data_IF_720723773372
#
_entry.id   IF_720723773372
#
_cell.length_a   1.000
_cell.length_b   1.000
_cell.length_c   1.000
_cell.angle_alpha   90.00
_cell.angle_beta   90.00
_cell.angle_gamma   90.00
#
_symmetry.space_group_name_H-M   'P 1'
#
loop_
_entity.id
_entity.type
_entity.pdbx_description
1 polymer ?
#
# COMPACT_ATOMS: atom_id res chain seq x y z
N UNK A 1 20.22 -8.07 16.44
CA UNK A 1 21.08 -6.91 15.76
C UNK A 1 20.05 -6.49 15.15
N UNK A 2 19.73 -5.03 15.09
CA UNK A 2 18.44 -4.57 15.14
C UNK A 2 19.34 -3.81 13.52
N UNK A 3 17.95 -3.54 12.56
CA UNK A 3 18.37 -3.58 11.16
C UNK A 3 19.50 -2.21 11.01
N UNK A 4 20.69 -2.61 10.28
CA UNK A 4 21.53 -1.55 10.24
C UNK A 4 20.99 0.02 9.09
N UNK A 5 21.09 1.16 9.44
CA UNK A 5 20.63 1.94 8.68
C UNK A 5 21.20 1.60 7.07
N UNK A 6 20.36 1.62 6.38
CA UNK A 6 21.20 1.48 4.95
C UNK A 6 22.30 2.80 4.87
N UNK A 7 22.99 2.75 3.81
CA UNK A 7 23.95 3.60 3.47
C UNK A 7 23.32 4.81 2.47
N UNK A 8 22.65 4.52 2.20
CA UNK A 8 21.93 5.63 1.01
C UNK A 8 20.65 6.71 1.93
N UNK A 9 20.39 6.13 2.88
CA UNK A 9 19.94 6.70 3.83
C UNK A 9 20.19 7.75 5.38
N UNK A 10 20.82 9.23 4.54
CA UNK A 10 21.76 9.89 5.35
C UNK A 10 20.90 11.21 5.37
N UNK A 11 21.88 11.92 5.89
CA UNK A 11 21.58 13.72 6.41
C UNK A 11 21.05 13.95 4.95
N UNK A 12 22.07 14.22 3.93
CA UNK A 12 21.61 14.53 2.20
C UNK A 12 20.47 14.09 1.68
N UNK A 13 20.91 13.03 1.57
CA UNK A 13 19.34 12.70 0.91
C UNK A 13 17.97 12.77 1.73
N UNK A 14 17.90 12.94 3.10
CA UNK A 14 16.67 13.30 3.94
C UNK A 14 16.43 14.87 3.74
N UNK A 15 17.69 15.93 3.60
CA UNK A 15 17.19 17.13 3.07
C UNK A 15 16.80 17.51 1.85
N UNK A 16 17.19 16.85 0.64
CA UNK A 16 16.39 16.34 -0.54
C UNK A 16 14.75 16.37 -0.50
N UNK A 17 14.03 15.21 0.30
CA UNK A 17 13.32 14.22 0.72
C UNK A 17 11.97 15.82 1.18
N UNK A 18 13.32 16.22 2.15
CA UNK A 18 12.06 17.25 3.03
C UNK A 18 12.16 18.72 2.10
N UNK A 19 12.59 18.92 1.45
CA UNK A 19 12.98 19.99 0.72
C UNK A 19 12.17 20.40 -0.43
N UNK A 20 11.73 18.87 -1.18
CA UNK A 20 10.75 18.59 -2.01
C UNK A 20 11.55 18.97 -3.63
N UNK A 21 13.24 18.10 -3.99
CA UNK A 21 13.20 18.54 -4.85
C UNK A 21 14.80 18.21 -4.72
N UNK A 22 15.70 18.22 -5.91
CA UNK A 22 16.80 18.05 -5.69
C UNK A 22 17.60 19.23 -6.16
N UNK A 23 16.63 19.95 -7.34
CA UNK A 23 17.42 21.14 -8.00
C UNK A 23 16.61 22.34 -7.37
N UNK A 24 16.92 22.34 -5.53
CA UNK A 24 15.91 23.48 -4.74
C UNK A 24 17.34 23.89 -4.05
N UNK A 25 17.14 25.27 -3.76
CA UNK A 25 17.98 26.03 -2.73
C UNK A 25 17.94 25.33 -1.62
N UNK A 26 19.12 25.16 -1.06
CA UNK A 26 19.17 24.13 0.48
C UNK A 26 18.94 24.92 1.56
N UNK A 27 17.35 24.36 1.72
CA UNK A 27 16.61 25.40 2.73
C UNK A 27 16.49 24.53 3.90
N UNK A 28 16.48 23.51 4.17
CA UNK A 28 16.78 22.56 5.08
C UNK A 28 18.16 21.61 5.51
N UNK A 29 18.45 22.07 6.82
CA UNK A 29 19.38 21.42 7.46
C UNK A 29 18.79 20.35 8.45
N UNK A 30 19.39 18.56 7.75
CA UNK A 30 19.01 17.57 9.07
C UNK A 30 20.17 17.85 10.42
N UNK A 31 19.70 18.05 11.53
CA UNK A 31 20.57 18.20 12.79
C UNK A 31 20.45 16.70 13.43
N UNK A 32 19.34 15.87 12.99
CA UNK A 32 19.65 14.24 14.00
C UNK A 32 18.31 13.45 12.92
N UNK A 33 18.56 12.40 12.88
CA UNK A 33 17.75 11.18 12.69
C UNK A 33 17.94 10.34 13.16
N UNK A 34 17.10 9.20 13.21
CA UNK A 34 17.04 7.75 13.91
C UNK A 34 15.39 6.61 13.12
N UNK A 35 16.19 6.05 12.38
CA UNK A 35 15.82 4.53 11.64
C UNK A 35 15.20 3.61 12.84
N UNK A 36 14.31 2.77 12.72
CA UNK A 36 13.39 2.10 13.73
C UNK A 36 12.80 1.02 12.00
N UNK A 37 12.63 -0.22 12.39
CA UNK A 37 11.60 -1.05 11.68
C UNK A 37 10.41 -0.68 11.59
N UNK A 38 9.18 0.12 10.65
CA UNK A 38 7.79 0.28 10.84
C UNK A 38 6.91 -0.70 11.30
N UNK A 39 7.18 -1.97 11.49
CA UNK A 39 6.56 -3.01 11.45
C UNK A 39 7.06 -4.03 12.54
N UNK A 40 6.08 -4.76 13.16
CA UNK A 40 7.18 -5.91 13.78
C UNK A 40 7.49 -7.16 12.77
N UNK A 41 7.80 -8.17 12.93
CA UNK A 41 8.36 -9.63 12.31
C UNK A 41 6.79 -10.13 12.35
N UNK A 42 6.15 -9.86 13.30
CA UNK A 42 4.53 -10.63 13.07
C UNK A 42 3.80 -9.78 12.16
N UNK A 43 3.93 -8.71 11.50
CA UNK A 43 2.99 -6.99 11.30
C UNK A 43 4.06 -7.26 9.82
N UNK A 44 4.77 -7.72 9.36
CA UNK A 44 5.30 -8.15 8.36
C UNK A 44 4.74 -9.09 7.34
N UNK A 45 3.43 -9.10 6.86
CA UNK A 45 2.67 -10.38 6.63
C UNK A 45 3.61 -10.74 4.69
N UNK A 46 4.04 -10.99 4.68
CA UNK A 46 5.02 -11.16 3.18
C UNK A 46 4.88 -9.81 2.08
N UNK A 47 5.37 -8.40 2.30
CA UNK A 47 4.88 -7.03 2.12
C UNK A 47 6.61 -7.39 0.64
N UNK A 48 6.45 -7.02 0.00
CA UNK A 48 7.36 -7.12 -1.25
C UNK A 48 8.61 -6.01 -1.22
N UNK A 49 8.12 -5.27 0.41
CA UNK A 49 9.16 -4.00 0.75
C UNK A 49 9.70 -3.96 1.93
N UNK A 50 10.85 -3.62 2.17
CA UNK A 50 11.23 -3.40 3.46
C UNK A 50 10.55 -2.07 4.01
N UNK A 51 9.92 -1.67 5.00
CA UNK A 51 9.27 -0.96 5.78
C UNK A 51 9.76 -0.03 7.17
N UNK A 52 10.22 0.96 6.91
CA UNK A 52 11.17 1.90 8.08
C UNK A 52 10.39 3.01 8.69
N UNK A 53 10.18 2.90 9.90
CA UNK A 53 10.24 4.59 10.13
C UNK A 53 11.14 5.45 10.29
N UNK A 54 11.28 6.59 9.86
CA UNK A 54 12.31 7.79 10.64
C UNK A 54 11.90 8.87 11.07
N UNK A 55 12.35 9.23 11.94
CA UNK A 55 12.82 10.09 12.72
C UNK A 55 13.40 11.57 12.42
N UNK A 56 12.99 12.26 11.91
CA UNK A 56 14.05 13.49 11.34
C UNK A 56 13.46 14.88 12.24
N UNK A 57 14.78 15.54 12.59
CA UNK A 57 15.49 16.57 13.32
C UNK A 57 15.60 17.58 12.68
N UNK A 58 15.08 18.78 12.30
CA UNK A 58 15.63 19.75 10.85
C UNK A 58 15.48 21.29 11.46
N UNK A 59 16.18 22.10 10.81
CA UNK A 59 15.75 23.19 11.12
C UNK A 59 16.01 24.04 8.92
N UNK A 60 15.39 25.20 9.26
CA UNK A 60 15.17 25.68 7.89
C UNK A 60 16.54 27.06 8.11
N UNK A 61 17.11 27.36 6.82
CA UNK A 61 18.04 27.99 6.86
C UNK A 61 18.02 29.14 7.37
N UNK A 62 16.71 29.58 7.46
CA UNK A 62 15.81 30.77 7.71
C UNK A 62 15.84 31.38 9.40
N UNK A 63 15.81 30.55 9.82
CA UNK A 63 15.11 29.80 11.28
C UNK A 63 16.05 28.57 12.06
N UNK A 64 16.55 29.19 13.81
CA UNK A 64 16.85 28.43 14.84
C UNK A 64 15.94 27.26 14.90
N UNK A 65 14.37 27.73 14.60
CA UNK A 65 13.83 27.18 15.46
C UNK A 65 13.86 25.14 14.72
N UNK A 66 13.75 24.25 15.83
CA UNK A 66 13.66 22.75 15.89
C UNK A 66 12.84 22.22 15.09
N UNK A 67 12.38 22.04 13.98
CA UNK A 67 11.27 20.95 13.96
C UNK A 67 11.48 19.74 14.10
N UNK A 68 10.27 18.31 13.96
CA UNK A 68 10.44 17.14 14.28
C UNK A 68 9.63 16.80 13.24
N UNK A 69 9.76 15.62 11.93
CA UNK A 69 8.69 15.05 11.33
C UNK A 69 9.23 13.43 11.49
N UNK A 70 8.29 12.51 11.00
CA UNK A 70 8.04 11.50 11.56
C UNK A 70 7.99 10.70 10.20
N UNK A 71 8.97 9.86 9.35
CA UNK A 71 8.43 9.53 7.74
C UNK A 71 8.47 7.45 7.65
N UNK A 72 7.78 7.20 7.21
CA UNK A 72 7.28 5.75 6.62
C UNK A 72 7.92 5.67 5.08
N UNK A 73 8.99 5.04 5.03
CA UNK A 73 9.68 4.68 4.16
C UNK A 73 9.59 3.57 3.56
N UNK A 74 8.94 3.18 2.46
CA UNK A 74 9.31 1.49 2.01
C UNK A 74 10.30 1.80 0.78
N UNK A 75 10.99 0.52 0.79
CA UNK A 75 12.25 0.16 0.01
C UNK A 75 12.06 -1.01 -0.44
N UNK A 76 12.56 -1.57 -1.33
CA UNK A 76 12.80 -2.59 -2.31
C UNK A 76 13.53 -4.07 -1.50
N UNK A 77 12.70 -5.19 -1.46
CA UNK A 77 13.63 -6.42 -0.86
C UNK A 77 15.11 -5.96 -1.63
N UNK A 78 15.90 -6.65 -0.81
CA UNK A 78 17.42 -6.68 -1.59
C UNK A 78 17.39 -8.37 -1.96
N UNK A 79 16.42 -9.47 -2.35
CA UNK A 79 17.10 -10.61 -2.69
C UNK A 79 15.70 -11.41 -2.23
N UNK A 80 15.83 -12.44 -3.24
CA UNK A 80 14.55 -13.61 -3.27
C UNK A 80 13.43 -13.28 -3.73
N UNK A 81 12.41 -13.79 -4.56
CA UNK A 81 11.15 -14.05 -5.59
C UNK A 81 10.85 -12.72 -5.58
N UNK A 82 9.87 -11.90 -4.17
CA UNK A 82 9.23 -11.11 -4.48
C UNK A 82 10.14 -9.75 -4.76
N UNK A 83 11.40 -9.90 -4.61
CA UNK A 83 12.45 -8.93 -5.12
C UNK A 83 11.78 -8.74 -6.85
N UNK A 84 12.14 -9.83 -7.24
CA UNK A 84 12.68 -9.98 -8.75
C UNK A 84 11.03 -10.24 -9.50
N UNK A 85 9.97 -10.65 -8.73
CA UNK A 85 8.78 -10.29 -9.15
C UNK A 85 8.27 -8.68 -8.65
N UNK A 86 8.33 -8.37 -8.03
CA UNK A 86 7.81 -6.33 -7.97
C UNK A 86 8.74 -5.68 -9.52
N UNK A 87 10.33 -5.80 -9.04
CA UNK A 87 11.15 -5.42 -10.22
C UNK A 87 10.57 -5.18 -10.99
N UNK A 88 9.57 -6.85 -12.04
CA UNK A 88 9.29 -7.12 -13.03
C UNK A 88 8.14 -6.43 -13.46
N UNK A 89 6.98 -6.17 -12.44
CA UNK A 89 6.20 -5.54 -12.42
C UNK A 89 5.85 -4.18 -12.25
N UNK A 90 7.27 -3.41 -12.18
CA UNK A 90 7.37 -2.16 -11.86
C UNK A 90 6.92 -1.61 -10.43
N UNK A 91 6.34 -2.39 -9.71
CA UNK A 91 5.79 -1.97 -8.97
C UNK A 91 6.17 -1.30 -7.60
N UNK A 92 7.24 -0.56 -7.72
CA UNK A 92 7.24 0.37 -6.66
C UNK A 92 7.35 1.90 -7.60
N UNK A 93 7.37 2.09 -8.63
CA UNK A 93 7.58 3.19 -9.74
C UNK A 93 6.16 3.45 -9.99
N UNK A 94 5.28 2.39 -10.09
CA UNK A 94 3.66 2.46 -10.25
C UNK A 94 3.15 2.89 -8.63
N UNK A 95 3.64 2.55 -7.72
CA UNK A 95 3.18 2.94 -6.22
C UNK A 95 3.31 4.04 -6.01
N UNK A 96 4.57 4.62 -6.30
CA UNK A 96 5.04 6.09 -6.57
C UNK A 96 4.24 7.17 -7.48
N UNK A 97 3.80 6.48 -8.54
CA UNK A 97 3.21 7.22 -9.75
C UNK A 97 1.60 7.64 -9.68
N UNK A 98 1.19 6.46 -8.41
CA UNK A 98 -0.51 6.20 -7.67
C UNK A 98 -0.42 7.35 -6.86
N UNK A 99 0.33 7.62 -5.91
CA UNK A 99 0.83 8.43 -4.79
C UNK A 99 1.03 10.06 -5.59
N UNK A 100 1.80 10.21 -6.16
CA UNK A 100 1.97 11.23 -6.47
C UNK A 100 1.06 12.27 -7.80
N UNK A 101 0.30 11.27 -8.41
CA UNK A 101 -0.56 11.88 -9.62
C UNK A 101 -1.97 11.32 -9.24
N UNK A 102 -2.42 9.76 -8.80
CA UNK A 102 -3.89 9.12 -8.72
C UNK A 102 -4.34 9.85 -7.49
N UNK A 103 -3.84 9.40 -6.34
CA UNK A 103 -4.46 9.70 -5.19
C UNK A 103 -4.51 10.93 -4.96
N UNK A 104 -3.82 12.21 -5.39
CA UNK A 104 -3.74 13.96 -5.51
C UNK A 104 -5.10 14.18 -5.88
N UNK A 105 -4.70 13.90 -7.23
CA UNK A 105 -6.25 13.90 -8.36
C UNK A 105 -7.26 13.71 -7.50
N UNK A 106 -7.74 12.35 -7.06
CA UNK A 106 -8.85 11.73 -6.31
C UNK A 106 -9.40 12.34 -5.26
N UNK A 107 -8.21 12.79 -4.58
CA UNK A 107 -8.18 13.62 -2.75
C UNK A 107 -9.14 15.05 -3.24
N UNK A 108 -8.88 15.74 -4.48
CA UNK A 108 -8.86 17.07 -4.75
C UNK A 108 -10.40 16.45 -5.49
N UNK A 109 -10.70 15.68 -6.55
CA UNK A 109 -11.77 15.65 -6.62
C UNK A 109 -13.09 15.24 -5.73
N UNK A 110 -12.61 14.73 -4.29
CA UNK A 110 -13.66 14.13 -3.31
C UNK A 110 -13.45 14.92 -2.45
N UNK A 111 -12.33 16.19 -2.27
CA UNK A 111 -12.07 17.04 -1.02
C UNK A 111 -12.00 16.37 0.49
N UNK A 112 -11.50 14.95 0.24
CA UNK A 112 -11.07 13.93 0.92
C UNK A 112 -9.89 13.15 0.88
N UNK A 113 -9.09 13.30 2.13
CA UNK A 113 -7.99 12.25 2.45
C UNK A 113 -8.09 11.10 2.07
N UNK A 114 -7.83 10.33 1.37
CA UNK A 114 -7.53 8.53 1.31
C UNK A 114 -6.35 7.85 1.43
N UNK A 115 -5.63 8.94 1.91
CA UNK A 115 -3.98 7.92 2.79
C UNK A 115 -3.54 9.29 2.58
N UNK A 116 -1.89 8.23 3.24
CA UNK A 116 -1.12 8.93 3.80
C UNK A 116 -0.41 10.41 2.25
N UNK A 117 0.09 11.18 2.66
CA UNK A 117 0.82 12.33 1.87
C UNK A 117 1.82 11.13 1.32
N UNK A 118 2.07 11.72 0.22
CA UNK A 118 3.57 10.96 -0.04
C UNK A 118 4.73 12.42 -0.02
N UNK A 119 6.16 12.22 0.13
CA UNK A 119 7.00 13.56 0.09
C UNK A 119 7.68 13.39 -1.71
N UNK A 120 8.89 13.99 -2.09
CA UNK A 120 9.31 13.68 -2.89
C UNK A 120 9.95 12.85 -2.96
N UNK A 121 10.66 12.15 -3.63
CA UNK A 121 11.61 11.07 -3.49
C UNK A 121 12.48 10.80 -4.91
N UNK A 122 13.79 11.31 -4.63
CA UNK A 122 14.64 11.16 -5.92
C UNK A 122 14.66 9.92 -6.63
N UNK A 123 14.36 9.06 -5.61
CA UNK A 123 14.58 7.52 -6.71
C UNK A 123 13.45 7.26 -6.99
N UNK A 124 13.04 6.12 -8.01
CA UNK A 124 12.02 5.58 -8.43
C UNK A 124 11.57 4.24 -8.12
N UNK A 125 12.33 3.93 -7.08
CA UNK A 125 12.21 2.48 -6.44
C UNK A 125 11.88 2.41 -5.02
N UNK A 126 11.43 3.18 -4.55
CA UNK A 126 10.98 3.67 -2.70
C UNK A 126 10.15 5.10 -2.96
N UNK A 127 9.31 4.73 -1.81
CA UNK A 127 8.25 5.60 -1.62
C UNK A 127 8.50 6.11 -0.07
N UNK A 128 8.09 7.17 -0.05
CA UNK A 128 8.41 7.99 1.37
C UNK A 128 6.86 8.99 1.60
N UNK A 129 6.62 8.29 2.90
CA UNK A 129 4.99 9.10 3.57
C UNK A 129 4.92 9.04 4.27
N UNK A 130 4.12 10.45 4.88
CA UNK A 130 3.90 10.73 6.43
C UNK A 130 3.60 9.67 7.00
N UNK A 131 4.24 9.03 8.79
CA UNK A 131 3.96 8.36 9.33
C UNK A 131 2.62 8.66 10.23
N UNK A 132 1.85 8.08 9.59
CA UNK A 132 0.20 8.33 9.92
C UNK A 132 0.10 7.90 11.59
N UNK A 133 1.10 6.79 11.98
CA UNK A 133 1.46 6.60 13.23
C UNK A 133 1.62 7.66 14.51
N UNK A 134 2.70 8.32 13.70
CA UNK A 134 3.24 9.94 14.64
C UNK A 134 1.83 10.79 14.44
N UNK A 135 0.69 10.72 13.59
CA UNK A 135 -0.55 11.24 14.09
C UNK A 135 -1.38 11.04 14.55
N UNK A 136 -1.52 9.43 14.87
CA UNK A 136 -2.46 9.42 16.05
C UNK A 136 -3.12 8.21 15.34
N UNK A 137 -2.69 7.73 14.36
CA UNK A 137 -3.63 6.72 13.73
C UNK A 137 -3.09 5.26 13.60
N UNK A 138 -3.98 4.75 13.73
CA UNK A 138 -3.80 2.88 14.21
C UNK A 138 -4.49 2.22 13.60
N UNK A 139 -3.31 0.72 13.33
CA UNK A 139 -4.14 -0.26 12.74
C UNK A 139 -5.29 -0.80 13.53
N UNK A 140 -6.73 -1.55 12.77
CA UNK A 140 -7.12 -2.23 13.49
C UNK A 140 -6.92 -3.44 13.61
N UNK A 141 -7.35 -4.57 14.42
CA UNK A 141 -6.87 -5.88 14.95
C UNK A 141 -7.35 -6.64 14.27
N UNK A 142 -6.15 -7.22 13.22
CA UNK A 142 -6.41 -8.32 12.55
C UNK A 142 -8.07 -9.44 13.26
N UNK A 143 -7.63 -10.00 14.45
CA UNK A 143 -8.07 -10.80 14.75
C UNK A 143 -9.71 -10.58 15.59
N UNK A 144 -9.49 -9.03 15.74
CA UNK A 144 -10.75 -8.61 16.32
C UNK A 144 -11.79 -8.57 14.80
N UNK A 145 -11.29 -8.12 13.70
CA UNK A 145 -11.92 -7.74 12.68
C UNK A 145 -12.32 -6.34 12.86
N UNK A 146 -13.61 -5.68 11.84
CA UNK A 146 -13.85 -4.41 11.79
C UNK A 146 -15.42 -4.53 12.85
N UNK A 147 -15.58 -3.47 13.64
CA UNK A 147 -17.23 -3.50 13.76
C UNK A 147 -17.71 -2.56 12.54
N UNK A 148 -19.08 -2.60 13.15
CA UNK A 148 -19.89 -1.75 12.30
C UNK A 148 -19.43 0.05 12.08
N UNK A 149 -19.44 0.67 13.36
CA UNK A 149 -18.95 2.14 13.03
C UNK A 149 -17.17 1.93 12.21
N UNK A 150 -16.21 1.12 12.05
CA UNK A 150 -15.21 1.18 11.14
C UNK A 150 -15.61 0.78 9.81
N UNK A 151 -16.40 -0.18 10.12
CA UNK A 151 -16.61 -0.74 8.30
C UNK A 151 -17.83 0.72 7.75
N UNK A 152 -18.13 1.00 8.19
CA UNK A 152 -18.79 2.18 7.36
C UNK A 152 -18.17 3.48 6.70
N UNK A 153 -17.04 3.79 7.81
CA UNK A 153 -15.78 4.66 7.11
C UNK A 153 -15.51 4.21 6.60
N UNK A 154 -15.10 3.10 6.66
CA UNK A 154 -14.55 2.37 5.22
C UNK A 154 -14.88 2.41 3.61
N UNK A 155 -16.54 2.06 4.00
CA UNK A 155 -17.12 1.74 2.95
C UNK A 155 -17.59 3.26 2.29
N UNK A 156 -17.81 4.19 3.20
CA UNK A 156 -17.97 5.92 2.95
C UNK A 156 -17.12 6.16 1.85
N UNK A 157 -15.91 5.71 2.87
CA UNK A 157 -14.39 5.96 2.17
C UNK A 157 -14.20 5.43 0.81
N UNK A 158 -14.32 4.49 0.41
CA UNK A 158 -14.09 4.00 -0.83
C UNK A 158 -15.06 3.94 -1.83
N UNK A 159 -16.55 4.31 -1.14
CA UNK A 159 -17.15 5.35 -2.51
C UNK A 159 -17.23 6.39 -2.96
N UNK A 160 -16.63 7.09 -1.91
CA UNK A 160 -16.25 8.64 -2.36
C UNK A 160 -14.79 8.18 -3.47
N UNK A 161 -14.30 7.20 -3.19
CA UNK A 161 -12.98 6.98 -3.53
C UNK A 161 -13.26 6.43 -5.67
N UNK A 162 -14.19 5.46 -5.37
CA UNK A 162 -14.80 5.35 -6.42
C UNK A 162 -15.40 6.69 -7.44
N UNK A 163 -15.92 7.31 -6.59
CA UNK A 163 -16.31 8.17 -7.34
C UNK A 163 -15.95 9.71 -8.28
N UNK A 164 -15.03 9.59 -7.16
CA UNK A 164 -13.54 10.44 -8.09
C UNK A 164 -12.99 9.83 -8.65
N UNK A 165 -12.76 8.42 -9.08
CA UNK A 165 -11.75 7.76 -10.25
C UNK A 165 -12.85 7.89 -11.08
N UNK A 166 -14.31 7.93 -11.09
CA UNK A 166 -15.23 8.00 -12.16
C UNK A 166 -15.09 9.47 -13.26
N UNK A 167 -15.34 9.91 -12.13
CA UNK A 167 -14.36 12.02 -12.48
C UNK A 167 -13.87 11.92 -13.41
N UNK A 168 -12.47 11.08 -12.59
CA UNK A 168 -11.05 10.93 -13.17
C UNK A 168 -10.94 10.18 -14.48
N UNK A 169 -11.67 9.18 -14.67
CA UNK A 169 -11.53 8.58 -15.98
C UNK A 169 -12.59 9.24 -16.79
N UNK A 170 -13.34 10.00 -16.51
CA UNK A 170 -14.02 10.95 -17.35
C UNK A 170 -13.17 11.89 -18.46
N UNK A 171 -11.96 12.56 -17.44
CA UNK A 171 -11.08 13.46 -17.78
C UNK A 171 -9.93 13.28 -18.18
N UNK A 172 -9.24 11.61 -18.12
CA UNK A 172 -8.01 11.05 -18.51
C UNK A 172 -8.70 9.89 -18.42
N UNK A 173 -9.12 8.77 -19.28
CA UNK A 173 -9.29 7.52 -19.39
C UNK A 173 -8.16 7.04 -19.24
N UNK A 174 -7.12 7.28 -19.93
CA UNK A 174 -5.97 6.31 -20.15
C UNK A 174 -4.29 6.51 -19.05
N UNK A 175 -4.51 7.26 -18.14
CA UNK A 175 -4.45 7.18 -17.02
C UNK A 175 -4.79 6.56 -15.75
N UNK A 176 -6.01 6.18 -15.92
CA UNK A 176 -6.78 5.28 -15.06
C UNK A 176 -6.90 4.25 -15.70
N UNK A 177 -7.26 3.68 -16.34
CA UNK A 177 -6.87 2.48 -17.11
C UNK A 177 -5.55 1.99 -16.84
N UNK A 178 -4.74 2.78 -17.66
CA UNK A 178 -3.21 2.21 -17.18
C UNK A 178 -2.81 1.91 -15.71
N UNK A 179 -3.47 2.50 -15.10
CA UNK A 179 -3.05 2.74 -13.54
C UNK A 179 -3.71 1.12 -12.96
N UNK A 180 -5.24 0.99 -13.34
CA UNK A 180 -6.29 0.56 -12.76
C UNK A 180 -5.63 -1.19 -13.86
N UNK A 181 -4.50 -1.35 -14.24
CA UNK A 181 -4.24 -2.60 -15.17
C UNK A 181 -3.53 -3.46 -14.23
N UNK A 182 -4.45 -4.66 -14.61
CA UNK A 182 -3.70 -6.12 -13.54
C UNK A 182 -2.92 -6.44 -13.65
N UNK A 183 -1.95 -6.63 -12.60
CA UNK A 183 -0.88 -6.76 -12.64
C UNK A 183 -0.14 -8.21 -12.45
N UNK A 184 -1.56 -8.58 -11.52
CA UNK A 184 -0.82 -9.97 -10.57
C UNK A 184 -1.24 -11.50 -11.65
N UNK A 185 -2.75 -11.32 -11.96
CA UNK A 185 -3.23 -12.35 -12.89
C UNK A 185 -3.33 -11.61 -14.25
N UNK A 186 -2.44 -12.11 -15.25
CA UNK A 186 -2.02 -11.74 -16.93
C UNK A 186 -1.32 -13.17 -17.30
N UNK A 187 -1.23 -12.77 -18.42
CA UNK A 187 -0.28 -14.06 -19.24
C UNK A 187 0.63 -13.73 -19.08
N UNK A 188 1.89 -13.29 -18.33
CA UNK A 188 2.79 -12.91 -18.18
C UNK A 188 4.08 -13.87 -17.91
N UNK A 189 4.96 -12.98 -18.07
CA UNK A 189 6.49 -14.27 -17.19
C UNK A 189 6.33 -14.66 -15.93
N UNK A 190 5.90 -14.72 -15.16
CA UNK A 190 5.08 -15.04 -13.97
C UNK A 190 4.12 -15.91 -13.46
N UNK A 191 3.56 -16.20 -14.77
CA UNK A 191 2.29 -16.80 -14.96
C UNK A 191 2.31 -18.50 -14.56
N UNK A 192 3.68 -19.16 -14.39
CA UNK A 192 3.66 -20.29 -13.72
C UNK A 192 3.37 -20.12 -12.08
N UNK A 193 4.59 -19.01 -11.53
CA UNK A 193 4.85 -18.96 -10.32
C UNK A 193 3.29 -19.01 -9.39
N UNK A 194 2.74 -17.47 -10.21
CA UNK A 194 1.67 -17.16 -9.52
C UNK A 194 0.60 -18.20 -9.27
N UNK A 195 0.12 -18.74 -10.48
CA UNK A 195 -0.69 -20.09 -10.51
C UNK A 195 -0.25 -21.51 -10.00
N UNK A 196 0.81 -21.72 -9.60
CA UNK A 196 1.25 -22.53 -8.85
C UNK A 196 0.79 -21.62 -7.42
N UNK A 197 0.92 -20.37 -6.70
CA UNK A 197 0.90 -19.99 -5.44
C UNK A 197 -0.37 -19.92 -5.53
N UNK A 198 -1.53 -19.68 -6.25
CA UNK A 198 -2.82 -19.95 -6.12
C UNK A 198 -3.58 -21.33 -6.32
N UNK A 199 -3.25 -22.07 -6.93
CA UNK A 199 -3.85 -23.21 -6.88
C UNK A 199 -3.40 -24.05 -5.58
N UNK A 200 -1.75 -24.14 -4.99
CA UNK A 200 -1.12 -24.82 -3.38
C UNK A 200 -1.88 -24.25 -2.74
N UNK A 201 -2.32 -22.97 -2.64
CA UNK A 201 -2.76 -22.02 -1.69
C UNK A 201 -4.80 -22.32 -1.06
N UNK A 202 -4.86 -22.67 -2.48
CA UNK A 202 -6.36 -23.31 -1.97
C UNK A 202 -6.29 -24.80 -1.92
N UNK A 203 -5.27 -25.69 -2.35
CA UNK A 203 -5.42 -26.49 -1.53
C UNK A 203 -4.87 -26.74 -0.07
N UNK A 204 -4.03 -26.01 0.40
CA UNK A 204 -3.73 -25.74 1.43
C UNK A 204 -5.06 -25.95 2.51
N UNK A 205 -5.75 -24.36 1.78
CA UNK A 205 -7.20 -24.00 2.67
C UNK A 205 -8.25 -25.17 2.61
N UNK A 206 -8.10 -26.38 1.24
CA UNK A 206 -8.89 -27.29 1.45
C UNK A 206 -8.46 -28.40 2.79
N UNK A 207 -7.52 -28.24 2.49
CA UNK A 207 -6.65 -29.24 3.92
C UNK A 207 -6.84 -29.02 5.10
N UNK A 208 -6.90 -27.46 5.34
CA UNK A 208 -7.40 -26.83 6.62
C UNK A 208 -8.73 -27.24 7.16
N UNK A 209 -9.39 -27.03 5.70
CA UNK A 209 -11.49 -26.86 6.72
C UNK A 209 -11.53 -28.57 6.69
N UNK A 210 -10.77 -28.99 6.14
CA UNK A 210 -11.02 -30.73 5.98
C UNK A 210 -10.98 -31.49 8.09
N UNK A 211 -9.90 -31.10 8.01
CA UNK A 211 -9.62 -30.89 9.47
C UNK A 211 -10.61 -30.10 10.44
N UNK A 212 -11.50 -29.03 10.12
CA UNK A 212 -12.28 -28.51 11.07
C UNK A 212 -13.45 -28.95 11.25
N UNK A 213 -13.62 -29.17 12.46
CA UNK A 213 -15.42 -29.87 12.75
C UNK A 213 -16.33 -29.41 12.50
N UNK A 214 -17.22 -30.07 11.12
CA UNK A 214 -18.02 -29.07 10.27
C UNK A 214 -17.68 -28.29 9.08
N UNK A 215 -16.78 -28.48 9.06
CA UNK A 215 -16.69 -28.17 7.25
C UNK A 215 -15.82 -28.81 6.69
N UNK A 216 -16.33 -29.98 6.97
CA UNK A 216 -15.63 -30.86 6.17
C UNK A 216 -16.35 -30.88 4.92
N UNK A 217 -17.14 -30.68 4.70
CA UNK A 217 -17.91 -30.81 2.91
C UNK A 217 -17.42 -29.20 2.06
N UNK A 218 -16.72 -28.33 2.57
CA UNK A 218 -16.02 -27.55 1.45
C UNK A 218 -14.75 -28.03 1.45
N UNK A 219 -14.26 -29.00 1.58
CA UNK A 219 -13.59 -29.66 0.92
C UNK A 219 -13.17 -30.31 -0.62
N UNK A 220 -14.36 -30.86 -1.26
CA UNK A 220 -14.92 -31.11 -2.47
C UNK A 220 -15.07 -29.56 -3.04
N UNK A 221 -15.41 -29.03 -2.55
CA UNK A 221 -15.99 -27.37 -3.23
C UNK A 221 -14.83 -26.43 -3.76
N UNK A 222 -13.57 -26.58 -2.81
CA UNK A 222 -12.67 -25.77 -3.09
C UNK A 222 -11.79 -26.91 -3.93
N UNK A 223 -11.59 -28.31 -3.75
CA UNK A 223 -11.10 -28.76 -4.93
C UNK A 223 -11.21 -28.85 -6.42
N UNK A 224 -12.69 -29.04 -6.36
CA UNK A 224 -13.48 -28.59 -7.45
C UNK A 224 -13.31 -27.64 -8.61
N UNK A 225 -12.62 -26.73 -7.78
CA UNK A 225 -12.27 -25.29 -8.39
C UNK A 225 -11.28 -24.75 -8.79
N UNK A 226 -9.93 -25.82 -8.22
CA UNK A 226 -8.69 -25.74 -8.64
C UNK A 226 -8.51 -25.91 -10.24
N UNK A 227 -9.12 -26.51 -10.54
CA UNK A 227 -9.24 -26.89 -12.10
C UNK A 227 -9.84 -25.95 -12.60
N UNK A 228 -9.39 -24.61 -13.25
CA UNK A 228 -9.62 -23.54 -13.82
C UNK A 228 -9.45 -22.34 -13.08
N UNK A 229 -9.03 -22.61 -11.94
CA UNK A 229 -9.00 -21.42 -11.23
C UNK A 229 -8.47 -19.77 -11.93
N UNK A 230 -7.17 -20.33 -12.75
CA UNK A 230 -6.40 -19.61 -13.65
C UNK A 230 -7.09 -18.95 -13.85
N UNK A 231 -7.63 -19.57 -15.26
CA UNK A 231 -8.90 -18.94 -16.31
C UNK A 231 -10.25 -17.98 -15.86
N UNK A 232 -10.43 -18.16 -15.02
CA UNK A 232 -11.42 -17.66 -14.07
C UNK A 232 -10.68 -16.46 -13.57
N UNK A 233 -9.57 -16.41 -13.09
CA UNK A 233 -9.43 -15.27 -11.90
C UNK A 233 -8.86 -13.88 -13.14
N UNK A 234 -8.36 -14.79 -14.23
CA UNK A 234 -7.81 -13.98 -15.50
C UNK A 234 -9.34 -13.45 -16.19
N UNK A 235 -10.50 -13.86 -16.09
CA UNK A 235 -11.52 -13.24 -16.57
C UNK A 235 -12.02 -12.28 -15.60
N UNK A 236 -12.43 -12.66 -14.39
CA UNK A 236 -13.06 -11.66 -13.73
C UNK A 236 -12.55 -10.40 -12.61
N UNK A 237 -10.71 -10.33 -13.41
CA UNK A 237 -9.64 -9.36 -12.59
C UNK A 237 -9.88 -8.55 -14.24
N UNK A 238 -10.55 -8.98 -15.16
CA UNK A 238 -10.56 -8.08 -16.62
C UNK A 238 -11.94 -6.80 -16.54
N UNK A 239 -11.50 -5.30 -16.63
CA UNK A 239 -12.72 -4.33 -16.90
C UNK A 239 -13.72 -5.27 -17.73
N UNK A 240 -15.43 -4.83 -17.17
CA UNK A 240 -16.01 -5.36 -17.48
C UNK A 240 -16.84 -4.63 -18.95
N UNK A 241 -16.82 -5.11 -20.02
CA UNK A 241 -17.21 -3.84 -21.39
C UNK A 241 -18.75 -4.11 -20.95
N UNK A 242 -18.84 -2.63 -21.00
CA UNK A 242 -20.78 -1.94 -21.10
C UNK A 242 -21.09 -1.96 -19.77
N UNK A 243 -19.78 -1.84 -19.04
CA UNK A 243 -20.77 -1.72 -16.90
C UNK A 243 -19.92 -0.28 -16.65
N UNK A 244 -20.14 0.05 -15.92
CA UNK A 244 -19.45 0.90 -14.92
C UNK A 244 -17.92 0.23 -13.84
N UNK A 245 -16.88 0.64 -14.50
CA UNK A 245 -16.07 0.37 -14.24
C UNK A 245 -15.50 1.71 -13.57
N UNK A 246 -14.89 0.72 -12.04
CA UNK A 246 -13.72 2.35 -10.96
C UNK A 246 -12.52 1.65 -10.72
N UNK A 247 -11.59 2.57 -10.16
CA UNK A 247 -10.09 2.21 -10.05
C UNK A 247 -10.29 1.30 -8.38
N UNK A 248 -9.92 0.86 -8.54
CA UNK A 248 -10.21 -0.12 -7.01
C UNK A 248 -8.74 -0.37 -6.20
N UNK A 249 -9.41 -0.54 -4.44
CA UNK A 249 -8.15 -0.21 -4.18
C UNK A 249 -7.12 -1.46 -4.03
N UNK A 250 -7.09 -2.36 -4.91
CA UNK A 250 -7.08 -3.71 -4.81
C UNK A 250 -6.13 -4.30 -3.68
N UNK A 251 -6.30 -4.19 -3.09
CA UNK A 251 -5.84 -4.62 -1.55
C UNK A 251 -6.69 -4.37 -0.62
N UNK A 252 -7.78 -4.63 -0.30
CA UNK A 252 -8.62 -3.86 0.45
C UNK A 252 -8.91 -4.73 2.01
N UNK A 253 -7.92 -4.38 2.90
CA UNK A 253 -8.25 -5.17 4.36
C UNK A 253 -7.93 -4.71 5.17
N UNK A 254 -7.62 -5.08 6.79
CA UNK A 254 -7.47 -4.73 7.79
C UNK A 254 -6.13 -4.19 7.98
N UNK A 255 -5.03 -4.44 7.57
CA UNK A 255 -3.88 -4.13 7.76
C UNK A 255 -3.67 -3.05 6.95
N UNK A 256 -4.34 -2.59 5.65
CA UNK A 256 -3.85 -1.17 4.78
C UNK A 256 -4.90 -0.59 5.08
N UNK A 257 -5.66 -0.68 6.56
CA UNK A 257 -6.45 0.63 6.80
C UNK A 257 -5.80 0.63 8.65
N UNK A 258 -5.67 2.20 8.08
CA UNK A 258 -5.28 3.11 9.76
C UNK A 258 -6.70 4.18 10.19
N UNK A 259 -6.91 3.86 11.67
CA UNK A 259 -7.68 4.67 11.80
C UNK A 259 -7.49 5.48 13.03
N UNK A 260 -8.14 6.76 13.13
CA UNK A 260 -8.18 7.43 14.58
C UNK A 260 -9.01 7.71 15.49
N UNK A 261 -8.85 7.65 16.51
CA UNK A 261 -10.21 7.18 17.48
C UNK A 261 -10.04 8.62 18.59
N UNK A 262 -11.27 8.97 18.91
CA UNK A 262 -11.44 9.76 19.37
C UNK A 262 -11.86 9.15 21.34
N UNK A 263 -12.73 10.68 21.33
CA UNK A 263 -12.59 9.85 23.30
C UNK A 263 -13.48 8.92 24.04
N UNK A 264 -13.93 8.37 23.01
CA UNK A 264 -14.89 7.10 23.05
C UNK A 264 -14.47 5.65 22.13
N UNK A 265 -13.07 5.47 21.90
CA UNK A 265 -12.69 4.78 20.98
C UNK A 265 -13.50 4.36 20.03
N UNK A 266 -14.59 5.17 19.57
CA UNK A 266 -15.24 5.06 18.35
C UNK A 266 -14.00 5.72 17.09
N UNK A 267 -13.60 5.29 16.13
CA UNK A 267 -12.96 5.98 14.52
C UNK A 267 -13.88 7.63 14.75
N UNK A 268 -12.88 8.07 14.28
CA UNK A 268 -13.44 9.54 13.70
C UNK A 268 -13.31 9.48 11.97
N UNK A 269 -14.53 10.30 11.53
CA UNK A 269 -13.98 10.69 10.56
C UNK A 269 -13.35 11.05 9.52
#
# INVERSE_FOLDING_TARGET
MGPETPPWLNEVYLAVILQGGEDKDPKVTINNFSVKPALSEDENYGSASNVSRVTVEYTFSESTEKHTTSLFIKSPLTKGFLKEYAEKIDLFNREQQFYDVILSQLTDKAQFEFGSRAFYCPDRDRLILQDLKAEGYVMASRAKQLDFSHYELVMASIGKYHASSISLHHENSNLVEKTGAEGLYNDGPFKKEVKGWVETSLKLVSDVLKEIEGYEHYEDLMLSKIDGIWEYLLKEFKPRKNALNVLNHGDLWVNNMMFKYGIQELPMP
#
